data_IF_689268495121
#
_entry.id   IF_689268495121
#
_cell.length_a   1.000
_cell.length_b   1.000
_cell.length_c   1.000
_cell.angle_alpha   90.00
_cell.angle_beta   90.00
_cell.angle_gamma   90.00
#
_symmetry.space_group_name_H-M   'P 1'
#
loop_
_entity.id
_entity.type
_entity.pdbx_description
1 polymer ?
#
# COMPACT_ATOMS: atom_id res chain seq x y z
N UNK A 1 8.94 5.55 -1.35
CA UNK A 1 8.41 5.48 -2.70
C UNK A 1 6.94 5.19 -2.47
N UNK A 2 6.36 5.55 -3.44
CA UNK A 2 4.48 5.79 -3.00
C UNK A 2 4.33 5.06 -4.33
N UNK A 3 3.21 4.83 -4.31
CA UNK A 3 2.17 3.85 -4.70
C UNK A 3 0.26 4.07 -4.52
N UNK A 4 -0.06 3.17 -5.19
CA UNK A 4 -1.68 3.33 -5.03
C UNK A 4 -1.82 1.73 -4.97
N UNK A 5 -3.26 1.50 -4.32
CA UNK A 5 -3.36 -0.14 -3.74
C UNK A 5 -4.44 -0.23 -4.97
N UNK A 6 -3.85 -1.22 -6.09
CA UNK A 6 -4.40 -1.53 -6.76
C UNK A 6 -5.93 -3.15 -6.48
N UNK A 7 -4.97 -3.77 -5.68
CA UNK A 7 -5.85 -4.95 -5.33
C UNK A 7 -5.33 -5.60 -4.38
N UNK A 8 -6.21 -6.06 -3.40
CA UNK A 8 -5.77 -6.39 -1.99
C UNK A 8 -6.19 -8.32 -2.23
N UNK A 9 -5.02 -9.02 -1.36
CA UNK A 9 -5.25 -10.27 -1.77
C UNK A 9 -4.58 -11.04 -0.77
N UNK A 10 -5.60 -11.67 0.20
CA UNK A 10 -4.72 -11.93 1.48
C UNK A 10 -4.11 -10.99 2.46
N UNK A 11 -2.96 -11.20 2.52
CA UNK A 11 -1.55 -10.45 3.10
C UNK A 11 -1.11 -9.40 1.93
N UNK A 12 -1.11 -9.52 0.75
CA UNK A 12 -0.41 -9.22 -0.46
C UNK A 12 -1.13 -8.15 -0.76
N UNK A 13 -0.75 -7.03 -1.60
CA UNK A 13 -1.36 -6.12 -1.99
C UNK A 13 -0.55 -5.83 -3.52
N UNK A 14 -1.59 -5.32 -4.70
CA UNK A 14 -0.61 -5.19 -5.54
C UNK A 14 -0.73 -3.42 -5.63
N UNK A 15 0.21 -2.84 -5.35
CA UNK A 15 0.20 -1.29 -5.83
C UNK A 15 1.32 -0.92 -6.74
N UNK A 16 0.51 0.10 -7.53
CA UNK A 16 1.12 0.53 -8.97
C UNK A 16 1.56 2.05 -8.39
N UNK A 17 2.78 1.63 -8.68
CA UNK A 17 3.68 3.05 -8.76
C UNK A 17 3.61 4.25 -9.52
N UNK A 18 3.89 5.34 -9.09
CA UNK A 18 3.58 6.41 -10.35
C UNK A 18 4.20 6.68 -11.46
N UNK A 19 5.57 5.54 -11.62
CA UNK A 19 6.18 5.32 -12.58
C UNK A 19 5.34 4.36 -13.80
N UNK A 20 4.13 3.90 -13.23
CA UNK A 20 3.33 2.54 -13.98
C UNK A 20 3.47 1.17 -13.63
N UNK A 21 4.98 1.21 -12.68
CA UNK A 21 5.38 -0.35 -12.51
C UNK A 21 4.09 -0.73 -11.85
N UNK A 22 3.98 -1.93 -11.56
CA UNK A 22 2.92 -2.53 -10.37
C UNK A 22 3.70 -3.56 -9.58
N UNK A 23 3.97 -3.34 -8.21
CA UNK A 23 4.84 -4.49 -7.34
C UNK A 23 3.88 -4.71 -5.97
N UNK A 24 4.28 -6.40 -6.21
CA UNK A 24 3.46 -7.12 -5.27
C UNK A 24 4.52 -6.68 -3.63
N UNK A 25 3.42 -6.04 -2.92
CA UNK A 25 3.55 -5.54 -1.74
C UNK A 25 2.83 -6.15 -0.18
N UNK A 26 3.75 -6.04 0.79
CA UNK A 26 3.21 -6.69 2.24
C UNK A 26 2.93 -5.47 3.03
N UNK A 27 1.84 -5.82 4.49
CA UNK A 27 2.16 -4.58 4.89
C UNK A 27 2.59 -5.41 6.03
N UNK A 28 3.11 -4.12 6.78
CA UNK A 28 4.03 -4.53 7.75
C UNK A 28 2.70 -4.85 9.15
N UNK A 29 2.98 -5.11 10.27
CA UNK A 29 1.89 -5.73 11.14
C UNK A 29 1.42 -4.76 11.33
N UNK A 30 2.47 -3.47 11.74
CA UNK A 30 1.39 -2.33 12.64
C UNK A 30 0.31 -2.21 11.76
N UNK A 31 0.14 -2.12 10.66
CA UNK A 31 -0.78 -1.50 9.61
C UNK A 31 -2.08 -2.38 9.04
N UNK A 32 -1.77 -3.49 9.66
CA UNK A 32 -2.53 -4.57 9.84
C UNK A 32 -3.66 -4.41 10.19
N UNK A 33 -3.52 -3.40 11.42
CA UNK A 33 -4.24 -2.91 12.22
C UNK A 33 -5.22 -1.95 11.66
N UNK A 34 -4.69 -1.24 11.36
CA UNK A 34 -5.26 -0.32 10.74
C UNK A 34 -5.86 -0.41 9.41
N UNK A 35 -5.60 -1.20 8.97
CA UNK A 35 -6.44 -1.73 7.73
C UNK A 35 -5.41 -1.10 6.18
N UNK A 36 -5.49 -2.32 5.15
CA UNK A 36 -5.06 -1.08 4.47
C UNK A 36 -6.00 -1.60 2.82
N UNK A 37 -6.67 -0.43 2.19
CA UNK A 37 -7.93 -1.07 1.26
C UNK A 37 -7.76 -0.74 -0.09
N UNK A 38 -8.04 -1.38 -1.05
CA UNK A 38 -7.82 -0.88 -2.50
C UNK A 38 -7.82 0.75 -2.63
N UNK A 39 -7.42 1.76 -3.67
CA UNK A 39 -7.60 2.83 -3.56
C UNK A 39 -6.81 3.52 -2.50
N UNK A 40 -6.41 3.05 -1.50
CA UNK A 40 -5.34 3.92 -0.37
C UNK A 40 -4.06 4.37 -1.48
N UNK A 41 -3.45 5.47 -1.15
CA UNK A 41 -2.32 5.73 -1.37
C UNK A 41 -1.33 5.31 0.04
N UNK A 42 -0.58 4.33 -0.83
CA UNK A 42 0.83 3.52 0.17
C UNK A 42 1.93 4.34 -0.17
N UNK A 43 3.15 3.98 0.97
CA UNK A 43 3.97 4.47 1.52
C UNK A 43 4.73 3.48 1.35
N UNK A 44 5.96 3.20 0.23
CA UNK A 44 6.83 1.72 0.15
C UNK A 44 7.87 2.04 0.92
N UNK A 45 8.67 1.08 1.61
CA UNK A 45 10.11 0.74 2.05
C UNK A 45 11.16 0.51 1.23
N UNK A 46 12.42 0.35 1.34
CA UNK A 46 13.51 -0.05 0.66
C UNK A 46 13.01 -1.66 0.37
N UNK A 47 12.31 -2.36 1.31
CA UNK A 47 12.19 -3.66 0.99
C UNK A 47 10.70 -3.85 0.20
N UNK A 48 10.34 -3.14 -0.29
CA UNK A 48 8.96 -3.39 -0.96
C UNK A 48 8.08 -3.60 -0.43
N UNK A 49 7.99 -3.05 1.47
CA UNK A 49 7.14 -3.33 2.36
C UNK A 49 5.80 -1.92 2.30
N UNK A 50 4.62 -2.46 2.25
CA UNK A 50 3.77 -0.53 2.85
C UNK A 50 4.46 -0.50 4.22
N UNK A 51 4.77 0.74 4.33
CA UNK A 51 5.43 1.11 5.17
C UNK A 51 4.58 2.14 5.90
N UNK A 52 3.44 2.85 5.09
CA UNK A 52 3.05 3.60 5.64
C UNK A 52 1.38 4.27 4.95
N UNK A 53 0.12 4.54 5.54
CA UNK A 53 -0.81 4.47 4.55
C UNK A 53 -0.98 5.68 4.77
N UNK A 54 -1.29 6.76 3.70
CA UNK A 54 -1.90 7.97 3.37
C UNK A 54 -3.21 7.90 2.63
N UNK A 55 -3.93 7.80 4.13
CA UNK A 55 -5.16 7.76 3.60
C UNK A 55 -5.76 9.21 3.59
N UNK A 56 -6.88 8.99 2.91
CA UNK A 56 -7.53 10.53 2.89
C UNK A 56 -8.38 11.17 3.45
N UNK A 57 -8.24 11.79 3.93
CA UNK A 57 -8.71 11.99 5.14
C UNK A 57 -10.15 12.64 5.58
N UNK A 58 -11.00 12.03 5.16
CA UNK A 58 -11.81 13.22 4.29
C UNK A 58 -12.41 13.88 5.63
N UNK A 59 -12.86 14.50 5.95
CA UNK A 59 -13.65 14.60 7.10
C UNK A 59 -13.96 15.59 6.87
#
# INVERSE_FOLDING_TARGET
MKGLVLKKQADVFSVELSSGEVLTCVARKVLKQEGVFVGDHVELDQDNAISKVESRKNL
#
